data_IF_680804697271
#
_entry.id   IF_680804697271
#
_cell.length_a   1.000
_cell.length_b   1.000
_cell.length_c   1.000
_cell.angle_alpha   90.00
_cell.angle_beta   90.00
_cell.angle_gamma   90.00
#
_symmetry.space_group_name_H-M   'P 1'
#
loop_
_entity.id
_entity.type
_entity.pdbx_description
1 polymer ?
#
# COMPACT_ATOMS: atom_id res chain seq x y z
N UNK A 1 9.46 3.57 33.99
CA UNK A 1 8.84 2.20 34.56
C UNK A 1 8.72 2.21 32.72
N UNK A 2 9.94 0.34 32.67
CA UNK A 2 9.67 -0.03 31.43
C UNK A 2 8.93 -0.75 31.30
N UNK A 3 8.07 -1.45 30.06
CA UNK A 3 7.42 -1.98 29.17
C UNK A 3 8.55 -3.19 28.39
N UNK A 4 8.90 -4.18 29.03
CA UNK A 4 9.52 -5.17 28.37
C UNK A 4 8.41 -5.82 27.38
N UNK A 5 8.76 -5.75 26.24
CA UNK A 5 7.66 -6.87 24.94
C UNK A 5 8.36 -7.86 25.48
N UNK A 6 7.28 -8.83 25.68
CA UNK A 6 6.97 -9.98 25.95
C UNK A 6 6.52 -10.67 25.17
N UNK A 7 7.55 -12.00 24.28
CA UNK A 7 6.87 -12.56 23.30
C UNK A 7 5.63 -13.30 23.86
N UNK A 8 4.26 -13.27 23.63
CA UNK A 8 3.20 -14.06 23.88
C UNK A 8 3.22 -15.30 22.83
N UNK A 9 3.89 -16.33 23.06
CA UNK A 9 3.66 -17.82 22.28
C UNK A 9 2.87 -18.49 23.49
N UNK A 10 1.76 -18.63 22.77
CA UNK A 10 0.63 -19.30 23.71
C UNK A 10 0.53 -20.54 22.94
N UNK A 11 1.08 -21.60 23.68
CA UNK A 11 0.55 -23.41 23.44
C UNK A 11 -0.87 -23.48 23.20
N UNK A 12 -1.11 -23.78 21.93
CA UNK A 12 -2.61 -24.34 21.98
C UNK A 12 -2.59 -26.03 21.95
N UNK A 13 -2.85 -26.54 23.21
CA UNK A 13 -2.99 -27.86 23.28
C UNK A 13 -4.36 -28.32 22.34
N UNK A 14 -4.09 -29.50 21.89
CA UNK A 14 -4.97 -30.01 21.00
C UNK A 14 -5.50 -31.05 21.46
N UNK A 15 -7.32 -30.76 21.75
CA UNK A 15 -8.55 -31.33 22.10
C UNK A 15 -9.29 -32.36 20.86
N UNK A 16 -9.43 -33.80 21.44
CA UNK A 16 -9.40 -35.19 20.96
C UNK A 16 -10.73 -34.36 19.60
N UNK A 17 -10.96 -34.67 18.61
CA UNK A 17 -12.02 -34.95 17.48
C UNK A 17 -13.13 -35.77 17.70
N UNK A 18 -13.73 -35.76 17.67
CA UNK A 18 -14.65 -36.86 17.49
C UNK A 18 -15.27 -37.15 16.14
N UNK A 19 -14.54 -38.11 15.24
CA UNK A 19 -14.65 -38.92 13.97
C UNK A 19 -16.23 -39.16 13.95
N UNK A 20 -16.89 -38.65 13.44
CA UNK A 20 -18.43 -39.21 13.01
C UNK A 20 -18.41 -39.95 12.27
N UNK A 21 -18.67 -41.35 12.25
CA UNK A 21 -18.68 -41.97 10.89
C UNK A 21 -19.86 -41.85 10.21
N UNK A 22 -19.74 -42.12 8.65
CA UNK A 22 -20.45 -41.88 8.40
C UNK A 22 -21.96 -42.52 7.49
N UNK A 23 -21.66 -43.80 8.67
CA UNK A 23 -22.91 -45.02 8.73
C UNK A 23 -24.19 -44.19 10.08
N UNK A 24 -23.97 -43.33 10.53
CA UNK A 24 -24.91 -42.99 11.02
C UNK A 24 -25.78 -41.95 10.68
N UNK A 25 -25.51 -41.24 9.37
CA UNK A 25 -26.33 -40.30 8.31
C UNK A 25 -27.58 -41.40 7.98
N UNK A 26 -27.32 -42.37 7.48
CA UNK A 26 -28.44 -43.41 6.42
C UNK A 26 -29.48 -44.10 7.53
N UNK A 27 -29.29 -44.29 8.32
CA UNK A 27 -30.29 -44.74 9.33
C UNK A 27 -31.07 -43.60 9.81
N UNK A 28 -30.91 -42.12 10.10
CA UNK A 28 -31.90 -41.44 10.00
C UNK A 28 -32.89 -41.00 8.97
N UNK A 29 -32.59 -41.00 7.44
CA UNK A 29 -33.43 -41.10 6.61
C UNK A 29 -34.15 -42.00 6.59
N UNK A 30 -34.55 -43.16 6.56
CA UNK A 30 -35.32 -44.63 6.59
C UNK A 30 -36.36 -43.75 7.58
N UNK A 31 -36.33 -43.37 8.57
CA UNK A 31 -37.61 -42.68 9.65
C UNK A 31 -38.28 -41.32 9.03
N UNK A 32 -37.84 -40.93 8.75
CA UNK A 32 -38.38 -38.95 8.40
C UNK A 32 -39.23 -39.37 7.64
N UNK A 33 -40.97 -38.79 8.56
CA UNK A 33 -42.27 -38.42 7.11
C UNK A 33 -41.45 -37.41 6.44
N UNK A 34 -42.34 -37.73 5.17
CA UNK A 34 -41.84 -36.70 4.46
C UNK A 34 -42.43 -35.11 4.37
N UNK A 35 -42.96 -35.44 5.02
CA UNK A 35 -43.31 -33.74 5.59
C UNK A 35 -42.28 -32.73 6.31
N UNK A 36 -41.32 -33.94 6.80
CA UNK A 36 -39.96 -32.97 6.91
C UNK A 36 -39.35 -32.32 6.38
N UNK A 37 -39.02 -32.94 5.31
CA UNK A 37 -38.35 -33.14 4.04
C UNK A 37 -38.63 -31.44 3.48
N UNK A 38 -39.87 -31.65 3.32
CA UNK A 38 -40.88 -30.26 2.56
C UNK A 38 -40.54 -29.21 3.65
N UNK A 39 -40.30 -29.37 4.56
CA UNK A 39 -39.83 -27.84 5.91
C UNK A 39 -38.73 -27.47 5.70
N UNK A 40 -37.45 -28.55 5.47
CA UNK A 40 -36.14 -28.45 5.61
C UNK A 40 -36.08 -27.74 3.92
N UNK A 41 -36.69 -28.37 3.01
CA UNK A 41 -36.99 -27.69 1.70
C UNK A 41 -37.08 -26.27 1.58
N UNK A 42 -38.10 -26.00 2.17
CA UNK A 42 -38.80 -24.68 2.66
C UNK A 42 -37.61 -23.53 3.44
N UNK A 43 -37.13 -24.13 4.33
CA UNK A 43 -36.79 -23.56 4.98
C UNK A 43 -34.82 -22.90 4.31
N UNK A 44 -34.71 -24.03 3.48
CA UNK A 44 -32.91 -23.79 2.50
C UNK A 44 -33.60 -23.13 1.53
N UNK A 45 -35.09 -22.90 0.81
CA UNK A 45 -35.43 -21.96 0.06
C UNK A 45 -35.83 -20.47 0.33
N UNK A 46 -35.91 -20.42 1.96
CA UNK A 46 -35.66 -18.98 2.55
C UNK A 46 -34.64 -18.34 2.26
N UNK A 47 -32.89 -18.84 3.03
CA UNK A 47 -31.74 -18.99 2.92
C UNK A 47 -31.14 -18.42 1.71
N UNK A 48 -32.37 -18.76 0.22
CA UNK A 48 -31.95 -18.47 -1.32
C UNK A 48 -31.76 -17.15 -1.71
N UNK A 49 -32.72 -16.74 -0.86
CA UNK A 49 -33.93 -15.80 -1.08
C UNK A 49 -33.10 -14.38 -0.61
N UNK A 50 -32.25 -14.05 0.40
CA UNK A 50 -31.84 -12.77 1.05
C UNK A 50 -30.76 -12.26 -0.27
N UNK A 51 -31.12 -10.80 -0.90
CA UNK A 51 -31.03 -10.30 -1.82
C UNK A 51 -29.45 -9.62 -0.70
N UNK A 52 -28.46 -9.72 -1.19
CA UNK A 52 -27.41 -9.55 -0.60
C UNK A 52 -27.26 -8.04 -0.66
N UNK A 53 -27.27 -7.28 0.57
CA UNK A 53 -27.23 -6.10 0.83
C UNK A 53 -25.44 -5.39 0.34
N UNK A 54 -25.98 -4.68 -0.79
CA UNK A 54 -24.73 -3.58 -1.30
C UNK A 54 -24.08 -2.47 -0.08
N UNK A 55 -23.09 -1.99 0.33
CA UNK A 55 -22.39 -1.03 0.57
C UNK A 55 -21.92 -0.02 -0.14
N UNK A 56 -21.81 1.44 0.03
CA UNK A 56 -20.88 2.56 -0.39
C UNK A 56 -19.78 2.82 0.28
N UNK A 57 -18.92 3.70 0.02
CA UNK A 57 -17.78 4.51 0.74
C UNK A 57 -17.38 5.48 -0.04
N UNK A 58 -17.56 6.68 0.10
CA UNK A 58 -16.97 7.79 -0.37
C UNK A 58 -15.19 8.06 -0.21
N UNK A 59 -14.89 8.23 -1.33
CA UNK A 59 -13.46 8.18 -1.76
C UNK A 59 -12.84 9.45 -2.34
N UNK A 60 -13.90 10.48 -2.44
CA UNK A 60 -13.42 11.59 -3.09
C UNK A 60 -13.06 13.00 -1.85
N UNK A 61 -11.57 13.26 -2.34
CA UNK A 61 -11.31 14.52 -1.20
C UNK A 61 -11.91 15.43 -0.83
N UNK A 62 -13.36 15.81 -1.53
CA UNK A 62 -14.17 17.23 -1.93
C UNK A 62 -15.43 16.46 -1.06
N UNK A 63 -15.44 15.10 -0.77
CA UNK A 63 -16.50 14.98 -0.74
C UNK A 63 -17.31 14.42 -1.77
N UNK A 64 -18.46 13.58 -1.26
CA UNK A 64 -19.69 13.27 -2.59
C UNK A 64 -21.28 13.91 -2.40
N UNK A 65 -21.15 14.48 -3.41
CA UNK A 65 -22.71 15.44 -3.41
C UNK A 65 -24.23 14.53 -3.45
N UNK A 66 -24.54 13.99 -2.08
CA UNK A 66 -26.12 13.70 -2.47
C UNK A 66 -26.96 14.29 -2.89
N UNK A 67 -27.87 14.13 -3.66
CA UNK A 67 -28.94 14.61 -4.70
C UNK A 67 -30.47 14.14 -3.90
N UNK A 68 -31.28 14.73 -4.58
CA UNK A 68 -32.92 14.61 -4.55
C UNK A 68 -33.26 13.37 -5.88
N UNK A 69 -32.21 13.07 -7.02
CA UNK A 69 -32.66 12.19 -7.77
C UNK A 69 -31.30 12.24 -8.56
N UNK A 70 -31.20 10.88 -9.44
CA UNK A 70 -30.50 10.63 -10.28
C UNK A 70 -30.10 11.62 -11.54
N UNK A 71 -29.18 13.10 -11.46
CA UNK A 71 -28.94 13.02 -12.39
C UNK A 71 -28.15 14.47 -11.79
N UNK A 72 -27.34 15.50 -12.34
CA UNK A 72 -26.89 16.48 -12.27
C UNK A 72 -27.55 18.05 -11.92
N UNK A 73 -28.96 17.80 -12.32
CA UNK A 73 -29.91 18.95 -12.38
C UNK A 73 -30.70 18.68 -11.43
N UNK A 74 -30.87 17.67 -10.43
CA UNK A 74 -31.46 17.60 -9.26
C UNK A 74 -31.10 18.26 -8.37
N UNK A 75 -31.67 18.67 -7.07
CA UNK A 75 -31.42 19.50 -5.92
C UNK A 75 -30.14 18.77 -5.30
N UNK A 76 -29.36 19.33 -4.80
CA UNK A 76 -28.42 18.95 -3.65
C UNK A 76 -29.34 19.29 -2.32
N UNK A 77 -29.15 17.67 -1.68
CA UNK A 77 -29.21 17.53 -0.46
C UNK A 77 -28.48 18.21 0.06
N UNK A 78 -26.97 17.14 0.34
CA UNK A 78 -26.26 17.65 0.97
C UNK A 78 -24.64 17.32 0.14
N UNK A 79 -23.67 17.19 0.85
CA UNK A 79 -21.99 16.64 0.43
C UNK A 79 -21.53 15.81 2.28
N UNK A 80 -21.66 14.87 1.20
CA UNK A 80 -21.35 13.39 2.12
C UNK A 80 -19.50 13.84 2.42
N UNK A 81 -18.98 13.60 3.47
CA UNK A 81 -17.63 14.13 3.74
C UNK A 81 -16.66 12.53 3.14
N UNK A 82 -15.78 12.86 2.89
CA UNK A 82 -14.79 11.44 2.78
C UNK A 82 -14.92 10.63 3.84
N UNK A 83 -14.99 9.21 3.10
CA UNK A 83 -15.12 8.03 4.37
C UNK A 83 -16.56 7.54 4.76
N UNK A 84 -17.67 8.71 4.29
CA UNK A 84 -18.90 8.21 4.47
C UNK A 84 -19.22 7.02 4.32
N UNK A 85 -20.11 6.06 4.74
CA UNK A 85 -20.79 5.29 3.90
C UNK A 85 -22.07 5.04 4.04
N UNK A 86 -22.72 3.80 3.33
CA UNK A 86 -24.26 3.42 3.24
C UNK A 86 -24.36 2.28 2.85
N UNK A 87 -25.81 2.17 2.83
CA UNK A 87 -26.63 1.16 1.99
C UNK A 87 -26.45 1.62 0.57
N UNK A 88 -26.75 0.78 -0.33
CA UNK A 88 -27.16 0.91 -1.37
C UNK A 88 -28.55 -0.05 -1.71
N UNK A 89 -29.26 0.90 -2.18
CA UNK A 89 -30.67 0.23 -2.64
C UNK A 89 -31.23 -0.15 -3.82
N UNK A 90 -30.54 0.61 -4.65
CA UNK A 90 -30.43 0.24 -5.74
C UNK A 90 -29.44 1.37 -6.87
N UNK A 91 -29.10 0.49 -8.17
CA UNK A 91 -28.75 0.91 -9.06
C UNK A 91 -29.54 1.35 -10.17
N UNK A 92 -29.07 2.78 -10.87
CA UNK A 92 -30.51 3.41 -11.50
C UNK A 92 -29.48 4.03 -13.03
N UNK A 93 -29.82 3.76 -14.00
CA UNK A 93 -29.97 3.98 -14.99
C UNK A 93 -28.66 3.46 -15.86
N UNK A 94 -28.26 3.79 -17.05
CA UNK A 94 -27.12 3.59 -17.95
C UNK A 94 -25.47 4.00 -17.17
N UNK A 95 -24.87 3.53 -16.98
CA UNK A 95 -22.84 3.77 -16.95
C UNK A 95 -22.59 5.64 -17.61
N UNK A 96 -22.81 6.49 -17.31
CA UNK A 96 -21.99 7.68 -17.55
C UNK A 96 -20.81 8.19 -16.93
N UNK A 97 -20.52 9.21 -17.89
CA UNK A 97 -19.12 10.15 -17.19
C UNK A 97 -19.84 11.28 -16.60
N UNK A 98 -19.23 12.08 -15.37
CA UNK A 98 -18.99 13.08 -14.97
C UNK A 98 -17.46 13.13 -14.16
N UNK A 99 -17.18 14.67 -14.76
CA UNK A 99 -16.09 14.86 -14.31
C UNK A 99 -14.69 14.19 -14.45
N UNK A 100 -14.97 13.32 -15.66
CA UNK A 100 -14.21 12.20 -15.86
C UNK A 100 -13.78 11.10 -15.62
N UNK A 101 -14.79 10.90 -14.69
CA UNK A 101 -15.27 9.47 -13.74
C UNK A 101 -16.25 8.84 -14.57
N UNK A 102 -16.12 7.59 -15.29
CA UNK A 102 -17.43 6.75 -15.30
C UNK A 102 -17.92 5.92 -14.10
N UNK A 103 -19.60 6.06 -14.16
CA UNK A 103 -20.39 5.44 -13.29
C UNK A 103 -21.63 5.75 -13.53
N UNK A 104 -22.81 5.16 -12.49
CA UNK A 104 -23.82 5.40 -12.45
C UNK A 104 -24.46 5.87 -11.43
N UNK A 105 -25.75 6.13 -11.06
CA UNK A 105 -26.42 6.99 -10.19
C UNK A 105 -27.03 5.62 -9.54
N UNK A 106 -26.31 5.68 -7.97
CA UNK A 106 -27.08 4.86 -6.85
C UNK A 106 -27.99 5.29 -5.68
N UNK A 107 -29.47 5.03 -5.82
CA UNK A 107 -30.26 5.23 -4.45
C UNK A 107 -29.77 4.86 -3.29
N UNK A 108 -29.27 5.09 -1.98
CA UNK A 108 -28.77 5.39 -1.12
C UNK A 108 -29.14 5.82 0.13
N UNK A 109 -28.67 5.07 1.15
CA UNK A 109 -29.04 5.53 2.64
C UNK A 109 -28.18 5.15 3.73
N UNK A 110 -28.19 6.61 3.88
CA UNK A 110 -26.98 6.52 5.00
C UNK A 110 -27.76 6.63 6.58
N UNK A 111 -26.65 6.86 7.48
CA UNK A 111 -27.43 6.84 9.21
C UNK A 111 -28.35 7.73 9.08
N UNK A 112 -28.23 8.94 8.64
CA UNK A 112 -29.02 10.86 8.46
C UNK A 112 -29.91 10.90 7.51
N UNK A 113 -29.41 9.85 6.36
CA UNK A 113 -30.10 11.06 5.12
C UNK A 113 -30.32 9.79 4.37
N UNK A 114 -31.05 10.18 2.80
CA UNK A 114 -31.74 9.34 1.90
C UNK A 114 -31.68 10.16 0.61
N UNK A 115 -31.26 9.21 -0.34
CA UNK A 115 -31.06 9.95 -1.90
C UNK A 115 -30.09 9.36 -2.96
N UNK A 116 -29.47 10.46 -3.80
CA UNK A 116 -28.52 9.66 -4.75
C UNK A 116 -27.05 10.12 -4.93
N UNK A 117 -26.46 9.37 -4.64
CA UNK A 117 -25.09 9.64 -5.18
C UNK A 117 -24.58 8.97 -6.74
N UNK A 118 -23.69 9.35 -6.99
CA UNK A 118 -22.88 8.99 -8.24
C UNK A 118 -21.70 8.22 -8.17
N UNK A 119 -21.72 6.61 -8.74
CA UNK A 119 -20.66 5.66 -8.15
C UNK A 119 -19.51 6.14 -8.33
N UNK A 120 -19.24 6.84 -9.72
CA UNK A 120 -17.81 7.19 -9.91
C UNK A 120 -16.72 8.01 -9.18
N UNK A 121 -17.08 8.04 -7.43
CA UNK A 121 -16.77 8.91 -6.56
C UNK A 121 -16.81 7.83 -5.53
N UNK A 122 -17.64 6.97 -5.36
CA UNK A 122 -17.92 5.82 -4.19
C UNK A 122 -17.09 4.55 -4.58
N UNK A 123 -16.66 3.79 -3.65
CA UNK A 123 -16.00 2.18 -3.63
C UNK A 123 -17.61 1.62 -3.15
N UNK A 124 -17.87 0.33 -3.98
CA UNK A 124 -18.96 -0.50 -3.67
C UNK A 124 -18.41 -1.62 -3.45
N UNK A 125 -19.09 -1.68 -1.99
CA UNK A 125 -18.77 -3.03 -1.27
C UNK A 125 -20.04 -4.45 -1.05
N UNK A 126 -20.18 -5.66 -1.52
CA UNK A 126 -20.85 -6.14 -2.01
C UNK A 126 -21.14 -6.60 -0.30
N UNK A 127 -20.72 -6.53 0.88
CA UNK A 127 -21.37 -6.77 2.15
C UNK A 127 -20.49 -5.67 3.17
N UNK A 128 -21.38 -6.07 4.80
CA UNK A 128 -20.99 -5.18 5.47
C UNK A 128 -19.65 -5.42 5.86
N UNK A 129 -19.26 -7.12 6.07
CA UNK A 129 -17.91 -7.65 6.22
C UNK A 129 -16.65 -7.00 5.14
N UNK A 130 -17.09 -6.62 4.24
CA UNK A 130 -16.15 -6.04 3.17
C UNK A 130 -16.00 -4.30 3.34
N UNK A 131 -17.52 -3.57 3.58
CA UNK A 131 -16.99 -2.30 3.94
C UNK A 131 -16.05 -1.93 5.45
N UNK A 132 -16.48 -3.34 6.46
CA UNK A 132 -15.70 -2.67 7.73
C UNK A 132 -14.07 -3.33 7.00
N UNK A 133 -14.00 -4.27 6.49
CA UNK A 133 -12.43 -4.68 5.96
C UNK A 133 -11.74 -3.28 5.42
N UNK A 134 -12.81 -2.96 4.60
CA UNK A 134 -11.77 -1.62 3.83
C UNK A 134 -11.70 -0.79 4.96
N UNK A 135 -12.55 -0.64 5.91
CA UNK A 135 -12.44 0.31 7.11
C UNK A 135 -11.07 0.05 7.79
N UNK A 136 -10.99 -1.06 8.60
CA UNK A 136 -9.94 -1.83 9.38
C UNK A 136 -8.84 -2.15 8.39
N UNK A 137 -8.78 -2.66 7.26
CA UNK A 137 -7.75 -2.26 6.62
C UNK A 137 -7.45 -0.79 6.55
N UNK A 138 -6.18 -0.47 7.44
CA UNK A 138 -5.42 1.05 7.48
C UNK A 138 -4.75 0.71 6.41
N UNK A 139 -4.39 1.08 4.94
CA UNK A 139 -3.85 1.41 3.75
C UNK A 139 -2.89 0.39 3.91
N UNK A 140 -2.94 -0.22 2.84
CA UNK A 140 -1.90 -0.91 2.14
C UNK A 140 -1.17 0.21 1.67
N UNK A 141 -0.60 0.79 1.61
CA UNK A 141 0.17 2.49 0.88
C UNK A 141 -0.18 1.74 -0.65
N UNK A 142 -0.92 1.90 -0.94
CA UNK A 142 -1.51 2.50 -2.91
C UNK A 142 0.09 3.27 -2.66
N UNK A 143 0.68 2.79 -3.86
CA UNK A 143 2.03 3.28 -4.31
C UNK A 143 2.43 4.61 -3.67
N UNK A 144 2.70 5.27 -2.75
CA UNK A 144 2.83 6.36 -2.18
C UNK A 144 3.06 7.49 -3.08
N UNK A 145 3.59 6.68 -4.54
CA UNK A 145 3.80 7.71 -5.53
C UNK A 145 5.26 7.82 -5.64
N UNK A 146 5.56 9.59 -5.97
CA UNK A 146 7.28 9.77 -6.38
C UNK A 146 7.04 10.83 -5.52
N UNK A 147 7.88 10.78 -4.44
CA UNK A 147 8.60 11.40 -3.65
C UNK A 147 9.47 12.39 -4.04
N UNK A 148 9.25 14.45 -4.11
CA UNK A 148 10.32 14.61 -4.75
C UNK A 148 11.30 15.42 -3.47
N UNK A 149 12.62 15.46 -3.63
CA UNK A 149 13.02 16.38 -2.88
C UNK A 149 12.98 17.87 -2.63
N UNK A 150 12.44 18.56 -1.73
CA UNK A 150 12.66 19.48 -1.77
C UNK A 150 13.23 20.43 -2.06
N UNK A 151 13.64 21.32 -2.80
CA UNK A 151 14.70 22.34 -3.17
C UNK A 151 14.26 23.43 -2.13
N UNK A 152 15.56 23.90 -1.01
CA UNK A 152 15.44 24.63 -0.37
C UNK A 152 16.68 25.86 -0.34
N UNK A 153 16.53 27.14 0.19
CA UNK A 153 17.20 28.36 0.08
C UNK A 153 18.22 27.89 1.79
N UNK A 154 18.12 26.50 2.46
CA UNK A 154 18.34 26.82 4.14
C UNK A 154 19.79 25.92 3.56
N UNK A 155 20.87 27.10 3.86
CA UNK A 155 22.31 26.21 4.21
C UNK A 155 22.22 24.78 5.24
N UNK A 156 23.03 23.92 4.96
CA UNK A 156 23.44 22.81 5.75
C UNK A 156 23.66 22.63 6.84
N UNK A 157 23.94 23.94 8.15
CA UNK A 157 23.80 23.85 9.45
C UNK A 157 22.95 24.84 9.67
N UNK A 158 21.75 25.38 8.87
CA UNK A 158 20.35 25.73 9.08
C UNK A 158 19.58 24.14 9.52
N UNK A 159 19.60 23.51 8.10
CA UNK A 159 19.11 22.20 8.02
C UNK A 159 19.33 21.53 9.27
N UNK A 160 20.35 21.40 9.22
CA UNK A 160 20.57 20.44 10.45
C UNK A 160 20.33 20.44 11.67
N UNK A 161 20.77 22.19 12.16
CA UNK A 161 19.70 22.72 13.36
C UNK A 161 18.14 22.66 13.32
N UNK A 162 17.27 22.57 12.19
CA UNK A 162 15.79 22.29 11.93
C UNK A 162 15.65 20.90 12.19
N UNK A 163 16.64 20.02 11.49
CA UNK A 163 16.12 18.30 11.61
C UNK A 163 16.67 18.45 13.20
N UNK A 164 17.48 18.55 13.79
CA UNK A 164 17.20 18.42 15.59
C UNK A 164 16.23 18.88 16.51
N UNK A 165 15.84 20.52 16.16
CA UNK A 165 14.95 20.48 16.77
C UNK A 165 13.75 19.84 16.73
N UNK A 166 13.55 19.11 15.43
CA UNK A 166 12.36 18.22 15.55
C UNK A 166 12.85 17.00 16.35
N UNK A 167 13.62 16.67 16.82
CA UNK A 167 14.14 15.41 17.75
C UNK A 167 14.14 15.74 19.23
N UNK A 168 14.98 16.86 19.11
CA UNK A 168 15.02 17.47 20.72
C UNK A 168 13.81 17.28 21.77
N UNK A 169 12.58 17.47 21.17
CA UNK A 169 11.50 17.64 21.84
C UNK A 169 11.45 16.40 22.18
N UNK A 170 11.93 15.49 21.78
CA UNK A 170 11.46 13.52 22.33
C UNK A 170 12.35 13.40 23.09
N UNK A 171 13.95 14.05 22.93
CA UNK A 171 14.98 13.56 23.43
C UNK A 171 16.15 14.61 23.49
N UNK A 172 16.56 14.80 24.73
CA UNK A 172 17.57 16.20 25.10
C UNK A 172 18.84 15.95 25.14
N UNK A 173 19.85 14.33 24.66
CA UNK A 173 20.66 14.48 24.56
C UNK A 173 21.20 13.65 23.50
N UNK A 174 20.10 14.14 22.24
CA UNK A 174 20.90 13.76 20.92
C UNK A 174 22.32 14.61 20.28
N UNK A 175 22.95 13.98 19.78
CA UNK A 175 24.74 14.52 19.78
C UNK A 175 24.33 14.56 17.87
N UNK A 176 24.85 15.34 17.13
CA UNK A 176 24.35 15.78 15.81
C UNK A 176 25.83 15.26 15.18
N UNK A 177 25.91 14.26 14.33
CA UNK A 177 27.03 13.99 13.07
C UNK A 177 26.68 14.09 11.58
N UNK A 178 27.72 14.22 10.78
CA UNK A 178 28.01 14.43 9.76
C UNK A 178 28.66 14.14 8.82
N UNK A 179 28.27 13.00 7.90
CA UNK A 179 29.19 11.96 6.89
C UNK A 179 29.13 12.58 5.53
N UNK A 180 29.68 12.94 4.86
CA UNK A 180 29.52 12.45 3.09
C UNK A 180 29.77 11.16 2.89
N UNK A 181 28.52 10.94 2.17
CA UNK A 181 28.22 9.59 2.01
C UNK A 181 28.61 9.18 0.17
N UNK A 182 28.42 10.43 -0.60
CA UNK A 182 29.03 10.89 -1.88
C UNK A 182 29.31 12.19 -2.18
N UNK A 183 30.53 12.43 -2.88
CA UNK A 183 31.33 13.33 -3.69
C UNK A 183 31.80 13.42 -4.74
N UNK A 184 30.87 14.00 -6.06
CA UNK A 184 31.08 13.80 -7.21
C UNK A 184 30.66 15.07 -8.12
N UNK A 185 30.96 15.19 -9.44
CA UNK A 185 31.21 16.38 -10.16
C UNK A 185 29.96 16.79 -10.04
N UNK A 186 28.77 16.33 -10.01
CA UNK A 186 27.21 16.90 -10.28
C UNK A 186 26.69 17.21 -8.60
N UNK A 187 27.19 16.04 -7.55
CA UNK A 187 26.62 16.08 -6.25
C UNK A 187 27.33 15.59 -5.26
N UNK A 188 26.84 16.33 -3.89
CA UNK A 188 27.58 16.33 -3.09
C UNK A 188 26.16 16.00 -1.76
N UNK A 189 26.55 14.38 -1.35
CA UNK A 189 25.33 14.10 -0.50
C UNK A 189 25.76 13.88 0.92
N UNK A 190 25.58 14.52 2.03
CA UNK A 190 25.92 14.62 3.31
C UNK A 190 24.82 13.51 4.21
N UNK A 191 24.83 12.55 4.83
CA UNK A 191 24.72 11.75 6.20
C UNK A 191 24.05 12.73 7.24
N UNK A 192 23.04 13.10 7.57
CA UNK A 192 23.05 13.77 9.01
C UNK A 192 22.73 12.89 9.87
N UNK A 193 22.68 12.59 11.31
CA UNK A 193 22.75 11.83 11.98
C UNK A 193 22.36 12.64 13.36
N UNK A 194 21.16 12.38 13.63
CA UNK A 194 21.25 12.19 15.65
C UNK A 194 21.03 11.91 16.57
N UNK A 195 22.18 10.80 17.20
CA UNK A 195 22.18 9.84 17.94
C UNK A 195 22.33 9.76 19.48
N UNK A 196 21.77 9.21 20.10
CA UNK A 196 21.85 9.01 21.58
C UNK A 196 22.08 7.27 21.83
N UNK A 197 21.95 6.88 22.84
CA UNK A 197 22.12 5.46 23.46
C UNK A 197 21.10 4.50 22.66
N UNK A 198 19.80 5.49 22.53
CA UNK A 198 18.58 4.34 22.50
C UNK A 198 18.26 4.73 21.10
N UNK A 199 18.51 5.88 20.37
CA UNK A 199 17.88 6.24 18.86
C UNK A 199 19.02 6.56 18.12
N UNK A 200 18.67 6.45 16.55
CA UNK A 200 20.13 6.93 15.46
C UNK A 200 18.47 7.34 14.40
N UNK A 201 18.59 8.72 14.85
CA UNK A 201 18.07 9.72 13.54
C UNK A 201 18.50 9.96 12.66
N UNK A 202 18.21 9.42 10.70
CA UNK A 202 19.31 9.89 9.63
C UNK A 202 18.23 10.62 8.58
N UNK A 203 18.73 11.29 8.32
CA UNK A 203 18.23 12.10 7.27
C UNK A 203 19.48 12.46 5.92
N UNK A 204 19.48 12.74 4.83
CA UNK A 204 20.44 13.25 3.71
C UNK A 204 20.52 14.39 3.27
N UNK A 205 21.25 15.42 3.18
CA UNK A 205 21.44 16.70 3.16
C UNK A 205 22.09 16.41 1.29
N UNK A 206 21.34 17.29 0.26
CA UNK A 206 21.89 16.98 -1.19
C UNK A 206 21.90 18.54 -1.74
N UNK A 207 23.43 18.58 -1.82
CA UNK A 207 23.87 19.55 -2.82
C UNK A 207 24.29 19.22 -4.27
N UNK A 208 23.50 19.86 -5.15
CA UNK A 208 23.55 19.71 -6.58
C UNK A 208 24.43 20.64 -6.43
N UNK A 209 25.99 20.59 -7.48
CA UNK A 209 26.73 21.65 -7.29
C UNK A 209 26.77 21.86 -8.92
N UNK A 210 26.36 21.97 -9.90
CA UNK A 210 26.29 22.18 -11.20
C UNK A 210 24.92 23.54 -10.97
N UNK A 211 23.71 23.12 -10.46
CA UNK A 211 22.91 24.27 -10.12
C UNK A 211 23.00 25.23 -8.90
N UNK A 212 24.00 24.96 -7.95
CA UNK A 212 24.23 25.12 -6.54
C UNK A 212 22.50 25.09 -6.06
N UNK A 213 21.81 24.10 -6.31
CA UNK A 213 21.01 24.04 -4.97
C UNK A 213 21.01 23.20 -3.94
N UNK A 214 20.38 22.97 -2.93
CA UNK A 214 20.14 22.04 -1.89
C UNK A 214 18.94 21.53 -2.04
N UNK A 215 18.92 20.36 -1.64
CA UNK A 215 17.77 18.97 -1.20
C UNK A 215 17.46 18.61 -0.25
N UNK A 216 16.84 18.40 0.37
CA UNK A 216 16.22 17.81 1.36
C UNK A 216 15.20 16.28 1.24
N UNK A 217 14.85 15.49 1.64
CA UNK A 217 14.07 14.50 1.12
C UNK A 217 12.35 15.13 2.63
N UNK A 218 11.28 15.61 1.82
CA UNK A 218 10.17 15.30 2.63
C UNK A 218 10.02 14.47 3.79
N UNK A 219 10.33 13.14 2.97
CA UNK A 219 10.55 11.88 4.48
C UNK A 219 11.16 12.37 5.34
N UNK A 220 10.99 12.69 6.01
CA UNK A 220 11.87 12.67 7.74
C UNK A 220 12.24 10.81 8.02
N UNK A 221 13.45 10.90 8.34
CA UNK A 221 13.71 9.85 8.30
C UNK A 221 13.91 8.30 7.54
N UNK A 222 15.29 8.96 6.52
CA UNK A 222 15.49 8.40 5.23
C UNK A 222 16.88 7.59 5.83
N UNK A 223 17.52 6.03 5.77
CA UNK A 223 18.42 5.80 6.37
C UNK A 223 19.07 4.59 4.73
N UNK A 224 20.33 5.87 4.63
CA UNK A 224 20.62 4.97 3.32
C UNK A 224 21.70 3.76 3.51
N UNK A 225 21.29 3.06 3.12
CA UNK A 225 22.31 1.64 3.11
C UNK A 225 23.38 1.56 1.99
N UNK A 226 23.04 2.05 0.62
CA UNK A 226 23.85 1.34 -0.41
C UNK A 226 24.06 2.34 -1.31
N UNK A 227 24.70 2.42 -2.33
CA UNK A 227 24.61 2.91 -3.85
C UNK A 227 24.23 1.92 -5.11
N UNK A 228 23.66 2.39 -6.16
CA UNK A 228 23.80 1.49 -7.29
C UNK A 228 23.60 2.42 -8.39
N UNK A 229 24.15 2.04 -9.40
CA UNK A 229 24.10 2.57 -10.98
C UNK A 229 24.99 3.87 -10.87
N UNK A 230 26.24 3.54 -10.36
CA UNK A 230 27.07 4.75 -10.34
C UNK A 230 26.30 5.91 -9.81
N UNK A 231 26.24 5.26 -8.59
CA UNK A 231 25.56 6.15 -7.33
C UNK A 231 24.30 7.14 -7.89
N UNK A 232 24.07 7.08 -8.77
CA UNK A 232 22.61 7.45 -9.23
C UNK A 232 21.44 6.89 -8.56
N UNK A 233 21.69 6.04 -7.90
CA UNK A 233 20.54 5.36 -6.88
C UNK A 233 21.03 4.82 -5.81
N UNK A 234 20.47 5.96 -4.65
CA UNK A 234 20.77 5.28 -3.63
C UNK A 234 19.36 4.50 -2.91
N UNK A 235 19.63 3.45 -2.25
CA UNK A 235 19.22 2.05 -1.47
C UNK A 235 18.97 2.58 0.16
N UNK A 236 18.20 2.69 0.79
CA UNK A 236 17.65 2.96 1.99
C UNK A 236 16.50 1.80 2.78
N UNK A 237 16.47 2.80 3.61
CA UNK A 237 15.20 2.49 4.78
C UNK A 237 14.41 3.63 5.01
N UNK A 238 13.28 3.40 5.29
CA UNK A 238 12.11 4.31 5.72
C UNK A 238 11.42 3.66 7.00
N UNK A 239 11.48 4.53 8.28
CA UNK A 239 11.05 4.28 9.66
C UNK A 239 9.89 5.16 9.58
N UNK A 240 8.44 4.53 9.46
CA UNK A 240 7.48 4.72 9.65
C UNK A 240 7.09 5.61 11.42
N UNK A 241 7.61 5.09 12.39
CA UNK A 241 8.09 5.59 13.76
C UNK A 241 9.28 4.97 14.33
N UNK A 242 9.56 6.03 15.26
CA UNK A 242 10.58 5.82 16.24
C UNK A 242 10.36 5.26 17.37
N UNK A 243 11.11 4.20 17.81
CA UNK A 243 10.57 3.89 19.22
C UNK A 243 9.31 2.62 19.30
N UNK A 244 8.99 2.48 17.99
CA UNK A 244 8.16 1.63 17.39
C UNK A 244 8.41 0.27 17.37
N UNK A 245 7.82 -1.07 17.38
CA UNK A 245 7.93 -2.00 16.71
C UNK A 245 8.04 -1.86 14.90
N UNK A 246 8.44 -0.74 14.37
CA UNK A 246 8.60 -0.32 13.13
C UNK A 246 9.01 -1.32 12.28
N UNK A 247 8.03 -1.92 11.23
CA UNK A 247 8.89 -2.53 10.36
C UNK A 247 9.67 -1.66 9.15
N UNK A 248 11.23 -1.05 9.14
CA UNK A 248 11.76 -0.55 7.88
C UNK A 248 11.14 -0.49 6.94
N UNK A 249 10.66 0.07 5.88
CA UNK A 249 10.29 0.01 4.41
C UNK A 249 11.44 0.05 3.82
N UNK A 250 11.78 -0.75 2.68
CA UNK A 250 13.06 -0.49 2.01
C UNK A 250 12.76 0.50 0.82
N UNK A 251 13.95 1.11 0.46
CA UNK A 251 13.54 2.43 -0.64
C UNK A 251 14.72 2.86 -1.50
N UNK A 252 14.02 3.07 -2.64
CA UNK A 252 14.82 3.40 -3.68
C UNK A 252 14.81 5.02 -3.60
N UNK A 253 16.34 5.86 -4.04
CA UNK A 253 16.31 7.38 -4.10
C UNK A 253 17.12 7.33 -5.64
N UNK A 254 16.16 8.24 -6.48
CA UNK A 254 16.84 7.77 -7.75
C UNK A 254 17.46 9.77 -7.69
N UNK A 255 18.83 9.90 -8.33
CA UNK A 255 19.50 10.85 -8.39
C UNK A 255 19.30 11.45 -9.83
N UNK A 256 18.25 12.81 -10.52
CA UNK A 256 18.22 13.13 -11.48
C UNK A 256 18.89 14.68 -11.01
N UNK A 257 19.42 14.96 -12.62
CA UNK A 257 19.88 16.34 -12.60
C UNK A 257 19.59 17.59 -12.05
N UNK A 258 18.00 17.75 -12.41
CA UNK A 258 17.13 18.50 -11.08
C UNK A 258 16.02 17.96 -10.41
N UNK A 259 15.98 17.02 -10.28
CA UNK A 259 15.05 16.24 -8.84
C UNK A 259 15.85 15.18 -8.66
N UNK A 260 15.37 14.70 -7.21
CA UNK A 260 15.25 13.78 -6.93
C UNK A 260 14.19 13.16 -6.68
N UNK A 261 14.26 11.75 -6.33
CA UNK A 261 12.93 10.83 -6.44
C UNK A 261 13.25 9.46 -5.43
N UNK A 262 12.27 9.64 -4.37
CA UNK A 262 12.24 8.70 -3.33
C UNK A 262 10.83 7.43 -4.06
N UNK A 263 11.25 6.17 -3.86
CA UNK A 263 9.98 4.73 -4.44
C UNK A 263 10.17 4.18 -3.04
N UNK A 264 9.07 3.69 -2.41
CA UNK A 264 9.15 2.64 -0.98
C UNK A 264 9.43 1.34 -1.86
N UNK A 265 10.07 0.97 -2.37
CA UNK A 265 10.88 -0.38 -3.17
C UNK A 265 12.14 -0.92 -2.96
N UNK A 266 12.50 -2.05 -2.52
CA UNK A 266 14.09 -2.15 -2.56
C UNK A 266 14.70 -2.30 -3.96
N UNK A 267 15.85 -2.25 -3.89
CA UNK A 267 16.53 -2.79 -5.40
C UNK A 267 16.32 -3.80 -5.90
N UNK A 268 16.29 -4.76 -4.90
CA UNK A 268 16.42 -6.32 -5.16
C UNK A 268 14.77 -6.95 -5.44
N UNK A 269 14.74 -7.67 -5.83
CA UNK A 269 13.50 -8.56 -6.44
C UNK A 269 13.19 -8.77 -4.85
N UNK A 270 12.29 -8.94 -4.58
CA UNK A 270 11.06 -9.47 -3.41
C UNK A 270 10.96 -10.74 -3.65
N UNK A 271 10.77 -11.53 -2.61
CA UNK A 271 9.34 -12.44 -2.66
C UNK A 271 8.37 -12.56 -2.26
N UNK A 272 7.21 -12.92 -3.09
CA UNK A 272 5.70 -12.38 -2.18
C UNK A 272 5.90 -13.68 -1.12
N UNK A 273 5.47 -12.91 0.00
CA UNK A 273 5.14 -14.53 1.23
C UNK A 273 4.56 -14.32 2.11
N UNK A 274 2.99 -15.03 2.15
CA UNK A 274 2.35 -14.55 3.12
C UNK A 274 2.47 -15.17 4.64
N UNK A 275 2.84 -13.70 5.38
CA UNK A 275 3.21 -14.26 7.06
C UNK A 275 1.94 -14.58 7.79
N UNK A 276 2.19 -15.56 8.97
CA UNK A 276 1.28 -16.07 9.53
C UNK A 276 0.74 -15.33 10.89
N UNK A 277 1.09 -14.19 10.77
CA UNK A 277 0.44 -12.99 11.42
C UNK A 277 -1.11 -12.72 11.13
N UNK A 278 -1.53 -12.85 10.57
CA UNK A 278 -2.64 -12.46 9.37
C UNK A 278 -2.47 -11.24 8.45
N UNK A 279 -1.35 -11.03 7.85
CA UNK A 279 -1.22 -10.53 6.55
C UNK A 279 -2.11 -10.76 5.75
N UNK A 280 -3.19 -10.04 5.08
CA UNK A 280 -4.40 -10.71 3.86
C UNK A 280 -3.55 -10.62 2.72
N UNK A 281 -2.10 -9.26 2.70
CA UNK A 281 -1.62 -9.50 1.40
C UNK A 281 0.16 -9.47 1.54
N UNK A 282 0.58 -9.44 0.95
CA UNK A 282 2.01 -9.61 0.47
C UNK A 282 2.45 -8.84 -0.75
N UNK A 283 3.39 -8.17 -0.75
CA UNK A 283 4.56 -7.44 -1.50
C UNK A 283 5.49 -8.32 -2.44
N UNK A 284 4.93 -8.15 -3.65
CA UNK A 284 6.09 -8.38 -4.74
C UNK A 284 5.96 -7.24 -5.30
N UNK A 285 8.07 -7.00 -5.80
CA UNK A 285 8.68 -5.99 -6.57
C UNK A 285 10.00 -6.36 -6.96
N UNK A 286 9.93 -5.98 -8.72
CA UNK A 286 10.53 -6.18 -9.66
C UNK A 286 11.46 -4.53 -9.51
N UNK A 287 12.29 -4.77 -10.22
CA UNK A 287 13.10 -3.67 -10.84
C UNK A 287 14.18 -4.27 -12.08
N UNK A 288 14.04 -3.62 -12.73
CA UNK A 288 14.44 -3.94 -14.02
C UNK A 288 15.18 -2.36 -15.13
N UNK A 289 16.63 -2.66 -15.31
CA UNK A 289 16.83 -1.11 -16.14
C UNK A 289 17.39 -1.88 -17.60
N UNK A 290 16.54 -0.99 -18.14
CA UNK A 290 16.10 -1.24 -19.85
C UNK A 290 17.99 -0.94 -20.59
N UNK A 291 17.87 -1.91 -21.90
CA UNK A 291 19.04 -1.21 -22.48
C UNK A 291 19.40 0.51 -23.04
N UNK A 292 18.08 1.09 -23.12
CA UNK A 292 17.97 2.37 -23.00
C UNK A 292 18.32 3.19 -21.73
N UNK A 293 18.93 2.60 -20.51
CA UNK A 293 18.66 2.92 -19.36
C UNK A 293 17.36 3.33 -18.63
N UNK A 294 16.39 3.15 -19.36
CA UNK A 294 15.02 3.49 -18.24
C UNK A 294 14.32 2.45 -17.68
N UNK A 295 13.54 3.23 -16.12
CA UNK A 295 13.78 1.81 -15.05
C UNK A 295 12.22 1.77 -15.14
N UNK A 296 12.22 0.37 -15.25
CA UNK A 296 10.96 -0.55 -15.22
C UNK A 296 10.46 -1.17 -13.67
N UNK A 297 9.62 -0.71 -12.99
CA UNK A 297 9.27 -1.30 -12.08
C UNK A 297 7.94 -1.90 -11.83
N UNK A 298 7.89 -3.38 -11.41
CA UNK A 298 6.70 -4.31 -11.71
C UNK A 298 6.33 -4.12 -9.91
N UNK A 299 5.35 -3.89 -9.37
CA UNK A 299 4.61 -4.09 -7.99
C UNK A 299 3.15 -4.83 -8.07
N UNK A 300 3.21 -6.40 -7.45
CA UNK A 300 2.47 -6.87 -7.70
C UNK A 300 1.61 -7.12 -5.67
N UNK A 301 0.92 -7.09 -5.79
CA UNK A 301 0.04 -7.14 -4.33
C UNK A 301 -0.25 -8.39 -4.54
N UNK A 302 -0.22 -9.63 -3.64
CA UNK A 302 -1.10 -10.78 -3.81
C UNK A 302 -2.24 -10.66 -2.51
N UNK A 303 -3.20 -11.29 -2.63
CA UNK A 303 -4.42 -11.51 -1.71
C UNK A 303 -3.43 -13.19 -1.15
N UNK A 304 -3.23 -13.08 0.09
CA UNK A 304 -3.41 -13.98 1.09
C UNK A 304 -4.48 -14.67 1.58
N UNK A 305 -5.89 -13.85 1.69
CA UNK A 305 -6.68 -14.44 2.23
C UNK A 305 -7.30 -15.75 2.45
N UNK A 306 -7.25 -15.96 0.83
CA UNK A 306 -7.95 -17.16 -0.04
C UNK A 306 -7.33 -17.81 -0.35
N UNK A 307 -6.20 -18.44 0.11
CA UNK A 307 -5.01 -19.60 0.03
C UNK A 307 -5.15 -20.48 1.05
N UNK A 308 -5.65 -21.29 1.30
CA UNK A 308 -5.91 -22.12 2.51
C UNK A 308 -4.57 -22.78 2.45
N UNK A 309 -3.49 -23.13 1.41
CA UNK A 309 -2.24 -23.35 1.83
C UNK A 309 -1.20 -22.49 3.05
N UNK A 310 -1.26 -21.38 2.78
CA UNK A 310 -0.73 -20.51 3.10
C UNK A 310 -0.92 -20.15 5.03
N UNK A 311 -2.08 -21.11 5.13
CA UNK A 311 -2.88 -20.95 6.61
C UNK A 311 -2.16 -21.81 7.69
N UNK A 312 -1.33 -23.03 7.09
CA UNK A 312 -0.43 -24.03 7.68
C UNK A 312 0.37 -23.65 8.68
N UNK A 313 0.36 -23.60 9.42
CA UNK A 313 1.87 -24.08 10.43
C UNK A 313 2.98 -24.23 8.98
N UNK A 314 4.49 -23.21 9.48
CA UNK A 314 5.61 -24.12 8.72
C UNK A 314 5.41 -23.62 7.18
N UNK A 315 4.40 -23.04 6.78
CA UNK A 315 4.40 -22.84 5.35
C UNK A 315 4.84 -21.89 4.83
N UNK A 316 5.17 -20.92 5.75
CA UNK A 316 6.14 -19.51 5.30
C UNK A 316 6.92 -18.93 4.35
N UNK A 317 7.97 -20.35 4.27
CA UNK A 317 9.13 -20.27 3.02
C UNK A 317 8.21 -20.70 1.74
N UNK A 318 7.06 -21.46 1.69
CA UNK A 318 6.73 -22.20 0.50
C UNK A 318 5.44 -21.59 -0.14
N UNK A 319 5.00 -20.89 0.85
CA UNK A 319 3.41 -20.17 0.41
C UNK A 319 3.50 -19.23 -0.76
N UNK A 320 3.18 -19.44 -2.00
CA UNK A 320 2.78 -18.51 -3.03
C UNK A 320 1.69 -18.09 -3.12
N UNK A 321 0.99 -16.72 -3.03
CA UNK A 321 -0.38 -16.96 -2.87
C UNK A 321 -0.65 -16.77 -4.41
N UNK A 322 -1.57 -17.20 -4.97
CA UNK A 322 -1.87 -17.06 -6.59
C UNK A 322 -3.21 -16.26 -6.92
N UNK A 323 -3.56 -15.65 -6.01
CA UNK A 323 -4.43 -14.62 -5.86
C UNK A 323 -4.07 -12.81 -6.10
N UNK A 324 -3.91 -12.31 -7.52
CA UNK A 324 -3.42 -11.43 -7.58
C UNK A 324 -4.48 -10.27 -7.03
N UNK A 325 -4.42 -9.09 -6.23
CA UNK A 325 -4.79 -7.68 -5.56
C UNK A 325 -5.19 -7.32 -6.56
N UNK A 326 -3.39 -6.67 -6.70
CA UNK A 326 -3.12 -5.44 -7.84
C UNK A 326 -1.76 -5.68 -8.21
N UNK A 327 -1.48 -5.55 -9.51
CA UNK A 327 -0.69 -5.72 -10.78
C UNK A 327 -0.35 -4.52 -11.44
N UNK A 328 0.75 -3.89 -10.81
CA UNK A 328 1.48 -2.36 -11.83
C UNK A 328 2.48 -2.49 -12.12
N UNK A 329 2.60 -1.65 -13.48
CA UNK A 329 4.28 -1.22 -14.00
C UNK A 329 4.37 0.32 -13.88
N UNK A 330 5.40 0.62 -13.43
CA UNK A 330 5.97 1.99 -13.36
C UNK A 330 7.04 2.08 -14.18
N UNK A 331 6.76 2.79 -15.76
CA UNK A 331 8.11 3.28 -16.02
C UNK A 331 8.83 4.59 -16.13
N UNK A 332 9.84 4.67 -15.64
CA UNK A 332 10.42 6.07 -15.60
C UNK A 332 11.57 6.19 -16.69
N UNK A 333 11.76 6.97 -17.70
CA UNK A 333 11.53 7.49 -18.65
C UNK A 333 12.66 8.61 -18.36
N UNK A 334 14.31 8.63 -19.05
CA UNK A 334 15.55 9.52 -18.75
C UNK A 334 15.78 9.47 -17.00
N UNK A 335 15.86 8.71 -16.71
CA UNK A 335 15.44 8.52 -14.79
C UNK A 335 16.55 9.55 -14.27
N UNK A 336 17.51 9.87 -14.66
CA UNK A 336 18.75 10.63 -14.12
C UNK A 336 19.05 12.16 -14.49
N UNK A 337 17.96 12.59 -15.70
CA UNK A 337 18.09 13.51 -16.27
C UNK A 337 16.80 14.38 -15.46
N UNK A 338 15.79 14.32 -16.67
CA UNK A 338 14.54 14.95 -16.23
C UNK A 338 13.51 13.89 -16.40
N UNK A 339 12.96 13.33 -15.73
CA UNK A 339 12.54 11.85 -15.40
C UNK A 339 11.01 12.02 -15.73
N UNK A 340 10.60 10.94 -16.59
CA UNK A 340 9.09 10.97 -16.90
C UNK A 340 8.45 9.73 -16.10
N UNK A 341 7.43 9.77 -15.65
CA UNK A 341 6.86 8.25 -14.75
C UNK A 341 5.26 8.52 -15.67
N UNK A 342 5.66 7.19 -15.78
CA UNK A 342 4.07 6.65 -16.73
C UNK A 342 3.84 5.58 -15.63
N UNK A 343 2.53 5.46 -15.12
CA UNK A 343 2.01 4.14 -14.16
C UNK A 343 1.27 2.96 -15.03
N UNK A 344 0.78 1.65 -15.00
CA UNK A 344 0.39 0.94 -15.92
C UNK A 344 -0.49 -0.31 -15.45
N UNK A 345 -1.57 -0.47 -15.01
CA UNK A 345 -2.34 -1.50 -14.68
C UNK A 345 -1.66 -3.14 -15.46
N UNK A 346 -1.05 -3.89 -15.10
CA UNK A 346 -0.81 -4.94 -15.66
C UNK A 346 -1.38 -5.66 -16.52
N UNK A 347 -2.74 -5.48 -16.42
CA UNK A 347 -4.01 -5.71 -18.04
C UNK A 347 -4.20 -4.52 -19.42
N UNK A 348 -3.52 -3.66 -19.00
CA UNK A 348 -3.27 -2.97 -20.07
C UNK A 348 -2.02 -2.46 -20.53
N UNK A 349 -0.76 -2.69 -19.86
CA UNK A 349 0.68 -2.68 -19.66
C UNK A 349 1.32 -2.89 -21.61
N UNK A 350 1.81 -1.61 -22.29
CA UNK A 350 2.16 -1.94 -23.38
C UNK A 350 2.97 -3.00 -24.00
N UNK A 351 2.91 -4.21 -24.56
CA UNK A 351 3.66 -5.06 -25.08
C UNK A 351 5.12 -4.76 -25.09
N UNK A 352 5.71 -3.41 -25.36
CA UNK A 352 6.81 -3.14 -25.92
C UNK A 352 7.46 -3.08 -24.48
N UNK A 353 6.92 -2.64 -23.50
CA UNK A 353 7.02 -2.51 -21.87
C UNK A 353 7.29 -3.73 -21.30
N UNK A 354 6.72 -4.27 -21.46
CA UNK A 354 6.62 -6.27 -21.18
C UNK A 354 7.82 -7.02 -21.91
N UNK A 355 8.10 -6.64 -23.00
CA UNK A 355 9.72 -7.05 -23.42
C UNK A 355 10.83 -6.75 -22.80
N UNK A 356 10.61 -5.12 -22.85
CA UNK A 356 11.90 -4.34 -22.14
C UNK A 356 11.83 -4.80 -20.81
N UNK A 357 10.93 -4.72 -20.12
CA UNK A 357 11.06 -5.68 -18.48
C UNK A 357 11.72 -6.66 -18.42
N UNK A 358 11.37 -8.02 -19.36
CA UNK A 358 11.79 -9.32 -19.19
C UNK A 358 12.92 -9.48 -19.97
N UNK A 359 13.52 -8.69 -20.53
CA UNK A 359 14.83 -8.56 -20.86
C UNK A 359 15.68 -7.13 -20.30
N UNK A 360 15.26 -6.55 -19.50
CA UNK A 360 16.00 -5.60 -18.53
C UNK A 360 16.93 -6.31 -17.80
N UNK A 361 17.98 -5.69 -17.29
CA UNK A 361 19.04 -6.32 -16.19
C UNK A 361 18.47 -5.50 -14.73
N UNK A 362 18.87 -6.46 -13.59
CA UNK A 362 19.07 -5.91 -12.32
C UNK A 362 19.81 -4.51 -12.18
N UNK A 363 19.68 -3.85 -11.08
CA UNK A 363 20.69 -2.53 -11.09
C UNK A 363 21.49 -3.34 -10.27
N UNK A 364 22.79 -2.65 -10.74
CA UNK A 364 24.08 -2.85 -10.47
C UNK A 364 24.34 -2.06 -9.12
N UNK A 365 24.93 -3.10 -7.93
CA UNK A 365 24.92 -2.33 -6.48
C UNK A 365 26.67 -2.29 -6.13
N UNK A 366 26.80 -0.91 -5.90
CA UNK A 366 28.19 -0.34 -6.23
C UNK A 366 29.43 -0.31 -5.02
N UNK A 367 28.76 -0.20 -3.57
CA UNK A 367 29.02 -0.07 -2.33
C UNK A 367 28.13 0.15 -1.39
N UNK A 368 28.53 -1.06 -0.11
CA UNK A 368 27.91 -0.50 1.13
C UNK A 368 28.14 0.42 1.67
N UNK A 369 27.16 1.17 2.56
CA UNK A 369 27.63 2.80 2.99
C UNK A 369 28.44 2.25 5.06
N UNK A 370 28.18 0.50 5.10
CA UNK A 370 28.69 -0.07 6.31
C UNK A 370 29.99 0.72 6.63
#
# INVERSE_FOLDING_TARGET
TQATCQSLTSRWDSGSGNVVSANSLSAIAKKMKPVYLIIIFLLISCHLFQKEKKYFEVIAKSGLILRSGPGQNYNKITTLPINTSGKIIQFIGPTTYIQGKKGLWLKVETEQLNGYIFSGFAIIHENIESLNQSRNYKFFPKFKGIFQFTNTDLTKEEFTKQFLEKFIVFESDLTSETKTILDNDLYKIELISAKNEYSDYQTIFVLNKKEKLNYFPEINNLHPKSFAENSKIITGFEYTCYNCCAIPTDTISILAENKLYTLPIPLNDTLASCDLEGQVKTDFSQLRITNKNEIIIQKTIYDCSTDPKCSQAGAEDNCKPTKVFSDTFLLIENPYSNPNVFEFDASVVPNNILIQFKTGRTAKTNKNLD
#
